data_IF_588522379107
#
_entry.id   IF_588522379107
#
_cell.length_a   1.000
_cell.length_b   1.000
_cell.length_c   1.000
_cell.angle_alpha   90.00
_cell.angle_beta   90.00
_cell.angle_gamma   90.00
#
_symmetry.space_group_name_H-M   'P 1'
#
loop_
_entity.id
_entity.type
_entity.pdbx_description
1 polymer ?
#
# COMPACT_ATOMS: atom_id res chain seq x y z
N UNK A 1 -10.36 -9.70 19.60
CA UNK A 1 -10.04 -9.49 18.33
C UNK A 1 -8.96 -9.43 17.40
N UNK A 2 -8.86 -10.87 16.52
CA UNK A 2 -7.06 -10.76 16.53
C UNK A 2 -6.91 -9.72 15.77
N UNK A 3 -6.00 -9.27 16.09
CA UNK A 3 -5.64 -7.91 14.52
C UNK A 3 -4.87 -8.59 13.69
N UNK A 4 -3.68 -8.94 13.57
CA UNK A 4 -3.63 -10.20 13.09
C UNK A 4 -3.88 -10.39 11.73
N UNK A 5 -5.56 -11.36 12.08
CA UNK A 5 -6.22 -11.44 10.92
C UNK A 5 -6.96 -10.09 10.79
N UNK A 6 -7.59 -9.16 11.39
CA UNK A 6 -8.07 -8.19 10.47
C UNK A 6 -7.09 -7.60 9.84
N UNK A 7 -5.79 -7.13 9.83
CA UNK A 7 -5.02 -6.52 9.18
C UNK A 7 -4.61 -8.04 7.97
N UNK A 8 -4.86 -8.90 7.95
CA UNK A 8 -4.46 -9.69 7.10
C UNK A 8 -5.98 -10.15 5.42
N UNK A 9 -7.03 -9.69 6.55
CA UNK A 9 -8.50 -9.97 5.60
C UNK A 9 -8.21 -8.16 5.02
N UNK A 10 -7.95 -7.30 5.98
CA UNK A 10 -8.23 -5.86 4.91
C UNK A 10 -7.28 -5.42 4.26
N UNK A 11 -5.95 -6.16 4.38
CA UNK A 11 -4.84 -5.96 3.20
C UNK A 11 -5.43 -6.86 1.95
N UNK A 12 -5.92 -7.87 2.13
CA UNK A 12 -6.32 -8.70 1.08
C UNK A 12 -7.52 -8.07 0.32
N UNK A 13 -8.49 -7.71 0.91
CA UNK A 13 -9.61 -7.14 0.44
C UNK A 13 -9.22 -5.55 -0.39
N UNK A 14 -8.26 -4.74 0.40
CA UNK A 14 -8.14 -3.60 -0.28
C UNK A 14 -7.26 -3.79 -1.07
N UNK A 15 -6.71 -4.76 -1.62
CA UNK A 15 -5.60 -4.94 -2.78
C UNK A 15 -6.86 -5.65 -3.73
N UNK A 16 -8.11 -6.26 -3.49
CA UNK A 16 -8.45 -6.79 -4.44
C UNK A 16 -9.46 -6.02 -4.87
N UNK A 17 -10.06 -5.36 -4.35
CA UNK A 17 -11.52 -4.20 -4.25
C UNK A 17 -11.08 -3.37 -5.13
N UNK A 18 -9.92 -2.85 -5.18
CA UNK A 18 -9.22 -1.35 -5.95
C UNK A 18 -8.86 -1.35 -7.67
N UNK A 19 -8.44 -2.72 -7.95
CA UNK A 19 -8.88 -2.86 -9.16
C UNK A 19 -10.11 -3.30 -10.17
N UNK A 20 -10.85 -3.74 -8.91
CA UNK A 20 -12.62 -3.89 -9.32
C UNK A 20 -13.70 -2.52 -10.07
N UNK A 21 -13.16 -1.75 -9.62
CA UNK A 21 -13.38 -0.06 -9.54
C UNK A 21 -12.92 0.01 -11.29
N UNK A 22 -14.13 0.56 -11.98
CA UNK A 22 -14.05 1.17 -13.31
C UNK A 22 -12.93 2.53 -13.28
N UNK A 23 -11.94 2.60 -13.71
CA UNK A 23 -11.09 3.64 -13.75
C UNK A 23 -10.06 3.80 -14.69
N UNK A 24 -10.65 4.67 -15.84
CA UNK A 24 -9.81 4.71 -17.36
C UNK A 24 -8.28 4.60 -17.40
N UNK A 25 -8.08 4.36 -18.12
CA UNK A 25 -5.92 3.89 -17.83
C UNK A 25 -5.77 2.60 -16.99
N UNK A 26 -6.57 2.23 -16.38
CA UNK A 26 -6.11 1.16 -15.13
C UNK A 26 -6.40 -0.23 -15.69
N UNK A 27 -6.04 -1.52 -15.25
CA UNK A 27 -7.17 -2.68 -15.48
C UNK A 27 -8.07 -2.45 -14.57
N UNK A 28 -9.17 -2.72 -15.06
CA UNK A 28 -10.19 -3.21 -14.54
C UNK A 28 -11.28 -4.52 -14.87
N UNK A 29 -12.40 -4.63 -14.42
CA UNK A 29 -13.11 -5.52 -14.83
C UNK A 29 -13.48 -5.45 -16.60
N UNK A 30 -13.53 -4.10 -16.75
CA UNK A 30 -14.06 -4.04 -17.86
C UNK A 30 -12.64 -4.06 -19.07
N UNK A 31 -11.34 -3.68 -18.47
CA UNK A 31 -10.42 -3.42 -19.64
C UNK A 31 -9.42 -3.75 -18.94
N UNK A 32 -7.93 -4.45 -19.43
CA UNK A 32 -6.91 -4.60 -19.12
C UNK A 32 -5.84 -3.16 -19.38
N UNK A 33 -5.06 -2.68 -18.58
CA UNK A 33 -4.80 -1.59 -18.54
C UNK A 33 -3.72 -1.67 -20.25
N UNK A 34 -2.98 -3.24 -19.76
CA UNK A 34 -1.57 -3.01 -21.00
C UNK A 34 -1.75 -4.61 -21.27
N UNK A 35 -1.42 -4.81 -22.37
CA UNK A 35 -1.36 -6.57 -22.84
C UNK A 35 -0.11 -6.95 -20.86
N UNK A 36 -0.39 -8.17 -20.52
CA UNK A 36 0.27 -8.63 -19.21
C UNK A 36 -0.21 -8.59 -18.05
N UNK A 37 -1.32 -7.05 -17.78
CA UNK A 37 -1.54 -6.82 -16.87
C UNK A 37 -3.05 -6.99 -16.59
N UNK A 38 -3.32 -8.28 -16.31
CA UNK A 38 -4.58 -8.78 -16.09
C UNK A 38 -4.93 -8.93 -14.46
N UNK A 39 -6.14 -8.35 -14.27
CA UNK A 39 -6.92 -8.53 -13.17
C UNK A 39 -6.42 -9.67 -11.93
N UNK A 40 -6.73 -10.64 -12.23
CA UNK A 40 -6.10 -11.58 -11.70
C UNK A 40 -4.60 -11.83 -10.95
N UNK A 41 -3.65 -10.76 -12.00
CA UNK A 41 -2.21 -10.40 -10.98
C UNK A 41 -2.42 -9.30 -10.24
N UNK A 42 -3.65 -8.64 -9.77
CA UNK A 42 -3.78 -8.09 -8.68
C UNK A 42 -4.34 -8.86 -7.34
N UNK A 43 -5.43 -9.50 -8.03
CA UNK A 43 -6.20 -10.38 -7.15
C UNK A 43 -5.14 -11.16 -6.25
N UNK A 44 -4.25 -12.26 -7.21
CA UNK A 44 -3.16 -13.25 -7.03
C UNK A 44 -2.14 -12.20 -5.80
N UNK A 45 -1.55 -11.09 -6.38
CA UNK A 45 -0.73 -10.26 -5.70
C UNK A 45 -1.10 -9.85 -4.25
N UNK A 46 -2.36 -9.65 -4.22
CA UNK A 46 -2.93 -9.11 -2.86
C UNK A 46 -3.07 -10.63 -2.08
N UNK A 47 -3.75 -11.48 -1.95
CA UNK A 47 -3.46 -12.68 -1.50
C UNK A 47 -2.27 -13.27 -0.82
N UNK A 48 -1.59 -12.61 -1.70
CA UNK A 48 0.41 -13.90 -1.48
C UNK A 48 0.95 -12.71 -0.64
N UNK A 49 0.68 -11.08 -0.88
CA UNK A 49 1.22 -10.21 -0.15
C UNK A 49 0.66 -10.06 1.21
N UNK A 50 -0.49 -10.51 1.33
CA UNK A 50 -1.07 -9.94 2.39
C UNK A 50 -0.34 -10.79 3.91
N UNK A 51 -0.22 -11.81 3.67
CA UNK A 51 0.70 -12.59 4.33
C UNK A 51 2.06 -11.72 5.31
N UNK A 52 2.31 -11.58 4.28
CA UNK A 52 3.64 -11.03 5.43
C UNK A 52 3.59 -9.47 5.63
N UNK A 53 2.20 -8.97 5.90
CA UNK A 53 1.42 -8.04 6.58
C UNK A 53 0.92 -9.06 8.11
N UNK A 54 0.36 -10.00 7.61
CA UNK A 54 0.28 -10.79 8.96
C UNK A 54 1.28 -10.79 10.16
N UNK A 55 2.38 -11.16 9.24
CA UNK A 55 3.93 -11.45 10.26
C UNK A 55 4.06 -10.23 10.63
N UNK A 56 4.21 -8.95 9.88
CA UNK A 56 4.40 -8.12 10.24
C UNK A 56 3.58 -6.77 12.12
N UNK A 57 2.10 -7.51 11.62
CA UNK A 57 1.50 -7.63 12.73
C UNK A 57 1.65 -7.87 13.85
N UNK A 58 1.98 -9.77 13.85
CA UNK A 58 2.18 -10.48 14.70
C UNK A 58 4.14 -9.83 15.27
N UNK A 59 5.11 -9.63 14.45
CA UNK A 59 6.13 -9.33 14.93
C UNK A 59 6.19 -7.71 15.91
N UNK A 60 5.11 -6.90 15.58
CA UNK A 60 5.21 -5.71 16.60
C UNK A 60 4.11 -6.00 17.60
N UNK A 61 3.09 -6.97 17.71
CA UNK A 61 3.11 -7.71 18.92
C UNK A 61 3.53 -8.39 19.82
N UNK A 62 4.70 -9.49 19.66
CA UNK A 62 5.38 -9.70 20.03
C UNK A 62 6.63 -9.16 20.64
N UNK A 63 7.05 -7.84 20.08
CA UNK A 63 7.93 -7.20 20.21
C UNK A 63 7.11 -5.92 21.23
N UNK A 64 5.99 -5.91 21.45
CA UNK A 64 5.18 -5.00 22.12
C UNK A 64 5.23 -3.20 21.90
N UNK A 65 5.96 -2.91 20.72
CA UNK A 65 6.63 -1.94 20.55
C UNK A 65 6.75 -2.37 19.01
N UNK A 66 7.61 -0.75 18.36
CA UNK A 66 7.72 -0.70 16.86
C UNK A 66 9.42 -2.00 16.80
N UNK A 67 9.11 -2.80 15.88
CA UNK A 67 10.32 -3.40 16.19
C UNK A 67 11.58 -2.65 15.47
N UNK A 68 12.93 -3.83 15.18
CA UNK A 68 13.92 -2.72 14.57
C UNK A 68 14.25 -2.51 13.04
N UNK A 69 13.01 -3.53 12.36
CA UNK A 69 13.09 -3.20 11.18
C UNK A 69 11.51 -3.87 10.50
N UNK A 70 10.86 -3.07 10.07
CA UNK A 70 9.50 -3.21 9.07
C UNK A 70 9.20 -3.45 7.60
N UNK A 71 10.52 -2.67 7.04
CA UNK A 71 10.96 -3.12 5.61
C UNK A 71 11.05 -4.02 4.84
N UNK A 72 11.69 -4.69 5.58
CA UNK A 72 12.28 -6.65 5.11
C UNK A 72 10.81 -6.96 5.20
N UNK A 73 9.60 -6.51 6.07
CA UNK A 73 8.70 -7.47 5.57
C UNK A 73 7.38 -6.81 4.15
N UNK A 74 8.11 -5.35 3.54
CA UNK A 74 7.47 -4.45 2.87
C UNK A 74 8.37 -5.76 1.33
N UNK A 75 9.69 -5.67 1.21
CA UNK A 75 10.26 -6.36 0.46
C UNK A 75 9.85 -8.28 0.22
N UNK A 76 9.47 -8.89 1.40
CA UNK A 76 8.61 -10.17 1.49
C UNK A 76 7.16 -9.92 0.76
N UNK A 77 6.68 -9.58 1.09
CA UNK A 77 4.96 -9.04 0.46
C UNK A 77 5.44 -9.01 -0.83
N UNK A 78 6.29 -7.78 -1.88
CA UNK A 78 6.43 -7.75 -2.41
C UNK A 78 6.98 -8.82 -3.91
N UNK A 79 7.79 -9.96 -2.91
CA UNK A 79 8.21 -10.72 -3.28
C UNK A 79 7.21 -12.11 -3.95
N UNK A 80 6.24 -12.13 -2.60
CA UNK A 80 5.39 -13.27 -2.69
C UNK A 80 4.43 -12.88 -3.37
N UNK A 81 4.17 -11.55 -3.85
CA UNK A 81 3.12 -10.46 -4.97
C UNK A 81 3.48 -11.23 -6.37
N UNK A 82 4.57 -11.57 -6.82
CA UNK A 82 4.53 -12.76 -8.00
C UNK A 82 4.48 -13.66 -8.06
N UNK A 83 4.05 -14.83 -7.12
CA UNK A 83 4.46 -16.05 -7.13
C UNK A 83 2.65 -16.80 -7.55
N UNK A 84 3.20 -17.49 -8.78
CA UNK A 84 1.88 -18.20 -9.24
C UNK A 84 1.56 -17.04 -10.48
N UNK A 85 2.07 -16.01 -10.83
CA UNK A 85 1.59 -15.12 -12.08
C UNK A 85 2.80 -14.71 -12.76
N UNK A 86 2.68 -14.39 -14.14
CA UNK A 86 3.44 -14.12 -15.16
C UNK A 86 2.92 -12.50 -15.40
N UNK A 87 3.75 -11.73 -14.49
CA UNK A 87 3.53 -10.32 -14.90
C UNK A 87 4.51 -9.43 -14.52
N UNK A 88 4.38 -8.32 -14.29
CA UNK A 88 5.52 -6.92 -13.97
C UNK A 88 5.03 -6.74 -12.37
N UNK A 89 5.37 -5.60 -12.25
CA UNK A 89 5.44 -5.21 -10.67
C UNK A 89 3.72 -4.83 -11.01
N UNK A 90 2.85 -5.03 -9.75
CA UNK A 90 1.56 -4.91 -9.41
C UNK A 90 1.78 -4.84 -7.71
N UNK A 91 0.32 -3.87 -7.28
CA UNK A 91 0.36 -3.45 -5.95
C UNK A 91 1.64 -3.18 -5.18
N UNK A 92 2.88 -2.56 -5.82
CA UNK A 92 3.81 -2.13 -5.41
C UNK A 92 3.48 -1.06 -4.48
N UNK A 93 2.98 0.31 -5.39
CA UNK A 93 2.88 1.69 -4.20
C UNK A 93 1.57 1.18 -3.30
N UNK A 94 1.25 0.45 -3.30
CA UNK A 94 -0.15 -0.27 -2.53
C UNK A 94 1.00 -0.91 -1.16
N UNK A 95 1.91 -1.62 -1.53
CA UNK A 95 2.39 -2.07 -0.35
C UNK A 95 3.48 -1.26 0.25
N UNK A 96 4.14 -0.91 -0.51
CA UNK A 96 4.64 0.84 -0.14
C UNK A 96 3.98 1.71 1.20
N UNK A 97 2.85 1.82 1.09
CA UNK A 97 2.38 2.75 1.36
C UNK A 97 1.33 2.00 2.80
N UNK A 98 1.34 0.49 3.30
CA UNK A 98 1.13 -0.31 3.86
C UNK A 98 1.24 -0.44 4.73
N UNK A 99 3.03 -0.90 5.07
CA UNK A 99 4.07 -0.82 5.82
C UNK A 99 3.77 -0.13 6.62
N UNK A 100 4.31 1.23 6.78
CA UNK A 100 4.35 2.26 7.93
C UNK A 100 2.85 2.02 8.49
N UNK A 101 1.75 2.33 7.99
CA UNK A 101 0.31 1.88 8.49
C UNK A 101 0.23 1.11 9.16
N UNK A 102 0.27 -0.07 8.80
CA UNK A 102 -0.09 -1.14 9.76
C UNK A 102 0.71 -1.04 10.39
N UNK A 103 2.05 -0.88 10.68
CA UNK A 103 2.86 -0.82 11.84
C UNK A 103 2.26 0.37 13.05
N UNK A 104 1.83 1.34 12.40
CA UNK A 104 0.95 2.12 12.74
C UNK A 104 -0.58 1.83 14.02
N UNK A 105 -1.11 1.13 13.00
CA UNK A 105 -2.30 0.46 13.47
C UNK A 105 -2.24 -0.74 14.57
N UNK A 106 -0.96 -0.89 14.29
CA UNK A 106 -0.92 -2.30 15.34
C UNK A 106 -0.56 -1.78 16.90
N UNK A 107 0.70 -0.77 16.51
CA UNK A 107 0.98 -0.05 18.31
C UNK A 107 -0.76 0.92 18.59
N UNK A 108 -1.34 1.66 18.00
CA UNK A 108 -2.71 1.86 18.80
C UNK A 108 -3.21 0.70 19.25
N UNK A 109 -3.12 -0.23 18.69
CA UNK A 109 -4.13 -1.15 19.02
C UNK A 109 -2.93 -1.76 20.77
N UNK A 110 -2.02 -1.84 20.90
CA UNK A 110 -1.06 -2.16 22.20
C UNK A 110 -1.42 -1.10 22.78
N UNK A 111 -1.86 0.30 22.46
CA UNK A 111 -1.73 0.84 23.08
C UNK A 111 -3.40 1.52 23.34
N UNK A 112 -4.29 1.16 23.09
CA UNK A 112 -5.88 1.72 23.11
C UNK A 112 -6.65 0.35 23.04
N UNK A 113 -6.02 -0.77 22.78
CA UNK A 113 -7.27 -2.18 22.57
C UNK A 113 -8.12 -2.31 21.43
N UNK A 114 -8.07 -1.05 20.61
CA UNK A 114 -8.73 -0.97 19.37
C UNK A 114 -7.89 -0.34 18.41
N UNK A 115 -8.65 -0.48 17.19
CA UNK A 115 -8.32 0.13 15.97
C UNK A 115 -8.64 0.86 15.26
N UNK A 116 -10.29 1.59 15.87
CA UNK A 116 -11.38 1.99 15.42
C UNK A 116 -11.01 3.64 15.15
N UNK A 117 -9.92 4.09 15.60
CA UNK A 117 -9.58 5.49 15.44
C UNK A 117 -8.35 5.47 14.43
N UNK A 118 -9.49 5.74 13.24
CA UNK A 118 -8.12 6.10 12.00
C UNK A 118 -7.00 7.05 11.84
N UNK A 119 -7.63 8.64 12.72
CA UNK A 119 -7.34 9.53 12.21
C UNK A 119 -6.04 9.36 13.59
N UNK A 120 -5.83 8.35 14.81
CA UNK A 120 -4.36 8.19 15.46
C UNK A 120 -3.82 7.29 14.84
N UNK A 121 -4.00 6.85 13.89
CA UNK A 121 -3.40 5.40 12.85
C UNK A 121 -2.35 6.29 12.11
N UNK A 122 -3.23 7.53 11.20
CA UNK A 122 -2.40 8.28 10.28
C UNK A 122 -1.53 9.51 10.78
N UNK A 123 -2.26 9.81 12.25
CA UNK A 123 -0.88 10.59 12.73
C UNK A 123 0.33 9.91 13.47
N UNK A 124 -0.08 8.80 13.90
CA UNK A 124 1.05 8.12 14.23
C UNK A 124 2.68 7.76 13.07
N UNK A 125 1.66 7.55 11.70
CA UNK A 125 2.81 7.10 10.64
C UNK A 125 3.95 7.82 10.73
N UNK A 126 4.29 9.03 10.67
CA UNK A 126 5.41 9.82 10.63
C UNK A 126 6.46 9.50 11.87
N UNK A 127 5.71 9.31 12.73
CA UNK A 127 6.33 8.49 14.06
C UNK A 127 7.03 6.98 13.46
N UNK A 128 6.83 6.52 13.17
CA UNK A 128 6.83 5.15 12.96
C UNK A 128 8.20 5.39 12.20
N UNK A 129 8.38 6.06 11.04
CA UNK A 129 9.13 6.40 10.05
C UNK A 129 10.41 7.08 10.89
N UNK A 130 10.13 8.05 11.70
CA UNK A 130 11.21 8.50 12.41
C UNK A 130 11.91 7.44 13.14
N UNK A 131 11.04 6.35 13.36
CA UNK A 131 11.94 5.15 14.30
C UNK A 131 12.52 4.17 13.74
N UNK A 132 12.58 4.42 12.19
CA UNK A 132 13.03 3.20 11.58
C UNK A 132 14.67 2.94 11.59
N UNK A 133 15.38 2.35 10.92
CA UNK A 133 16.70 2.24 11.14
C UNK A 133 17.66 2.00 9.90
N UNK A 134 18.56 1.65 9.88
CA UNK A 134 19.48 1.52 8.60
C UNK A 134 19.28 0.29 8.03
N UNK A 135 18.81 -0.75 8.90
CA UNK A 135 18.41 -1.92 8.80
C UNK A 135 16.91 -1.77 7.51
N UNK A 136 15.83 -0.81 7.88
CA UNK A 136 15.19 -0.69 7.42
C UNK A 136 15.28 0.26 5.79
N UNK A 137 16.16 1.27 6.13
CA UNK A 137 17.03 1.41 4.34
C UNK A 137 17.28 1.09 3.86
N UNK A 138 18.10 0.00 3.88
CA UNK A 138 18.57 -1.70 3.19
C UNK A 138 17.41 -2.14 3.13
N UNK A 139 16.66 -2.73 3.85
CA UNK A 139 15.43 -3.33 3.26
C UNK A 139 14.43 -2.97 2.22
N UNK A 140 14.24 -1.26 2.22
CA UNK A 140 13.38 -0.63 1.39
C UNK A 140 14.38 -0.11 0.01
N UNK A 141 15.58 -0.15 0.26
CA UNK A 141 16.50 -0.06 -1.12
C UNK A 141 15.92 -1.97 -2.06
N UNK A 142 16.05 -2.34 -1.11
CA UNK A 142 15.89 -3.93 -1.84
C UNK A 142 14.58 -3.84 -2.36
N UNK A 143 13.80 -3.77 -1.54
CA UNK A 143 12.08 -3.74 -1.82
C UNK A 143 12.08 -2.44 -3.68
N UNK A 144 13.06 -1.48 -3.54
CA UNK A 144 12.64 -0.53 -4.42
C UNK A 144 13.69 -1.14 -5.51
N UNK A 145 14.56 -1.85 -5.22
CA UNK A 145 15.28 -2.83 -6.73
C UNK A 145 14.30 -3.90 -7.27
N UNK A 146 14.21 -4.32 -6.35
CA UNK A 146 13.20 -5.66 -6.43
C UNK A 146 11.89 -4.58 -7.45
N UNK A 147 10.95 -3.68 -7.15
CA UNK A 147 10.26 -3.21 -8.39
C UNK A 147 10.67 -2.58 -9.19
N UNK A 148 11.73 -2.49 -9.74
CA UNK A 148 12.81 -1.97 -10.90
C UNK A 148 12.51 -3.12 -11.31
N UNK A 149 13.48 -4.26 -10.84
CA UNK A 149 13.24 -5.72 -11.78
C UNK A 149 12.30 -6.13 -12.88
N UNK A 150 10.85 -5.88 -11.99
CA UNK A 150 9.98 -6.50 -12.16
C UNK A 150 9.13 -5.74 -13.22
N UNK A 151 9.22 -4.17 -13.56
CA UNK A 151 9.00 -3.28 -13.99
C UNK A 151 10.20 -3.57 -15.44
N UNK A 152 11.24 -4.11 -15.17
CA UNK A 152 11.78 -3.91 -16.27
C UNK A 152 12.01 -5.04 -17.16
N UNK A 153 11.44 -6.17 -16.52
CA UNK A 153 11.36 -7.88 -16.99
C UNK A 153 10.17 -7.57 -17.41
N UNK A 154 8.75 -6.67 -17.34
CA UNK A 154 7.50 -6.24 -18.23
C UNK A 154 7.76 -5.86 -19.36
N UNK A 155 8.56 -4.60 -18.88
CA UNK A 155 8.78 -3.81 -20.37
C UNK A 155 9.45 -4.59 -21.67
N UNK A 156 10.56 -5.77 -20.83
CA UNK A 156 11.14 -6.43 -22.22
C UNK A 156 10.50 -7.45 -22.52
N UNK A 157 9.22 -8.11 -22.24
CA UNK A 157 8.12 -8.62 -22.60
C UNK A 157 7.17 -8.51 -23.41
N UNK A 158 7.27 -6.43 -23.26
CA UNK A 158 6.32 -5.72 -24.21
C UNK A 158 7.17 -5.65 -25.41
N UNK A 159 8.56 -5.69 -25.79
CA UNK A 159 9.57 -5.27 -26.44
C UNK A 159 10.00 -4.12 -26.19
N UNK A 160 9.65 -3.71 -25.10
CA UNK A 160 10.21 -1.99 -24.93
C UNK A 160 11.02 -1.87 -24.05
N UNK A 161 12.09 -2.38 -24.23
CA UNK A 161 13.29 -2.65 -22.88
C UNK A 161 13.59 -0.98 -22.20
N UNK A 162 13.40 -0.76 -21.30
CA UNK A 162 13.71 0.32 -20.49
C UNK A 162 14.80 0.42 -19.46
N UNK A 163 16.33 1.61 -19.92
CA UNK A 163 16.98 1.44 -18.85
C UNK A 163 16.34 2.00 -17.68
N UNK A 164 16.71 1.32 -15.90
CA UNK A 164 16.19 2.18 -15.06
C UNK A 164 17.72 2.20 -13.98
N UNK A 165 17.42 3.66 -13.55
CA UNK A 165 18.11 3.99 -12.83
C UNK A 165 18.07 3.72 -11.67
N UNK A 166 18.65 2.53 -10.70
CA UNK A 166 18.29 2.53 -9.47
C UNK A 166 18.40 3.13 -8.44
N UNK A 167 17.92 3.85 -7.93
CA UNK A 167 18.38 4.62 -6.78
C UNK A 167 19.50 3.74 -5.37
N UNK A 168 20.47 4.53 -5.10
CA UNK A 168 20.83 3.91 -4.33
C UNK A 168 21.06 4.69 -2.51
N UNK A 169 20.28 3.89 -1.44
CA UNK A 169 20.34 4.56 -0.36
C UNK A 169 21.18 4.11 0.95
N UNK A 170 21.41 2.99 0.89
CA UNK A 170 21.88 2.04 1.99
C UNK A 170 23.40 3.35 1.96
N UNK A 171 23.84 3.54 3.29
CA UNK A 171 25.20 4.30 4.27
C UNK A 171 24.99 5.35 3.53
N UNK A 172 23.43 5.99 2.94
CA UNK A 172 23.68 7.45 2.68
C UNK A 172 22.33 7.96 4.31
N UNK A 173 21.43 7.14 4.58
CA UNK A 173 20.54 8.05 5.48
C UNK A 173 20.74 6.72 6.95
N UNK A 174 20.33 7.31 7.88
CA UNK A 174 20.39 6.90 9.19
C UNK A 174 18.64 5.98 9.58
N UNK A 175 17.67 6.34 8.59
CA UNK A 175 16.38 6.10 8.59
C UNK A 175 15.46 6.12 7.41
N UNK A 176 14.39 5.40 7.26
CA UNK A 176 13.53 5.87 6.05
C UNK A 176 12.87 7.09 6.05
N UNK A 177 12.75 7.64 7.38
CA UNK A 177 12.61 8.94 7.26
C UNK A 177 13.40 10.05 6.51
N UNK A 178 14.09 9.96 7.20
CA UNK A 178 15.69 10.79 6.83
C UNK A 178 15.86 10.73 4.90
N UNK A 179 15.28 9.56 4.55
CA UNK A 179 15.65 9.24 2.98
C UNK A 179 14.70 9.75 2.13
N UNK A 180 13.18 9.64 3.10
CA UNK A 180 11.86 10.58 2.35
C UNK A 180 11.91 11.51 2.03
N UNK A 181 12.94 12.55 3.22
CA UNK A 181 12.78 14.10 2.66
C UNK A 181 13.64 14.43 1.26
N UNK A 182 14.00 13.57 1.08
CA UNK A 182 14.82 13.73 -0.39
C UNK A 182 14.16 13.23 -1.95
N UNK A 183 12.95 12.29 -1.62
CA UNK A 183 12.10 12.11 -2.22
C UNK A 183 10.53 12.73 -2.01
N UNK A 184 10.45 14.09 -1.39
CA UNK A 184 9.29 14.36 -1.06
C UNK A 184 8.42 14.47 -2.71
N UNK A 185 8.72 14.41 -3.73
CA UNK A 185 8.10 14.99 -4.97
C UNK A 185 7.83 13.26 -5.43
N UNK A 186 7.88 12.34 -4.42
CA UNK A 186 7.49 11.09 -5.22
C UNK A 186 5.83 11.03 -4.24
N UNK A 187 5.16 10.99 -5.02
CA UNK A 187 3.63 10.99 -3.97
C UNK A 187 3.28 10.37 -2.92
N UNK A 188 4.01 8.58 -3.34
CA UNK A 188 3.85 8.13 -1.73
C UNK A 188 4.90 8.33 -0.94
N UNK A 189 5.70 8.66 -1.28
CA UNK A 189 6.54 9.21 0.28
C UNK A 189 5.89 10.42 0.70
N UNK A 190 5.48 11.68 0.17
CA UNK A 190 4.64 12.46 0.69
C UNK A 190 3.65 12.26 1.36
N UNK A 191 2.97 10.93 0.97
CA UNK A 191 1.47 11.10 1.20
C UNK A 191 1.86 9.79 3.24
N UNK A 192 2.89 9.24 3.11
CA UNK A 192 3.13 8.46 4.61
C UNK A 192 4.22 9.29 5.74
N UNK A 193 5.03 10.68 5.03
CA UNK A 193 5.69 11.16 5.39
C UNK A 193 4.66 12.77 6.42
N UNK A 194 3.52 12.90 5.62
CA UNK A 194 3.02 14.10 5.69
C UNK A 194 1.48 13.87 6.73
N UNK A 195 1.25 12.17 6.82
CA UNK A 195 0.22 12.07 7.44
C UNK A 195 -1.47 11.21 6.29
N UNK A 196 -0.74 10.77 5.20
CA UNK A 196 -1.66 10.16 3.97
C UNK A 196 -2.35 11.57 3.73
N UNK A 197 -2.39 12.76 3.21
CA UNK A 197 -3.24 14.04 3.11
C UNK A 197 -4.37 13.00 1.80
N UNK A 198 -3.79 12.90 1.14
CA UNK A 198 -4.79 12.01 -0.42
C UNK A 198 -5.18 10.80 0.45
N UNK A 199 -4.78 9.85 0.96
CA UNK A 199 -5.04 8.79 1.72
C UNK A 199 -6.39 9.29 2.65
N UNK A 200 -6.20 10.05 3.22
CA UNK A 200 -7.45 11.13 4.31
C UNK A 200 -8.78 11.16 3.54
N UNK A 201 -8.37 12.13 2.86
CA UNK A 201 -9.71 12.69 2.07
C UNK A 201 -10.26 11.44 0.76
N UNK A 202 -9.31 10.69 0.51
CA UNK A 202 -9.97 9.27 0.37
C UNK A 202 -10.94 8.96 1.21
N UNK A 203 -10.51 8.58 1.99
CA UNK A 203 -10.96 7.54 3.40
C UNK A 203 -12.20 8.26 3.86
N UNK A 204 -12.38 9.61 4.04
CA UNK A 204 -13.65 10.52 4.59
C UNK A 204 -14.51 10.47 3.60
N UNK A 205 -14.13 10.67 2.11
CA UNK A 205 -15.43 10.54 1.27
C UNK A 205 -15.98 9.27 0.53
N UNK A 206 -14.94 8.04 0.79
CA UNK A 206 -15.70 6.59 1.06
C UNK A 206 -16.27 6.12 2.23
N UNK A 207 -16.10 7.01 3.31
CA UNK A 207 -16.90 6.63 4.63
C UNK A 207 -18.15 7.58 4.22
N UNK A 208 -18.36 8.34 3.76
CA UNK A 208 -19.36 9.39 3.98
C UNK A 208 -20.39 8.86 2.31
N UNK A 209 -20.07 8.39 1.41
CA UNK A 209 -20.81 7.29 0.60
C UNK A 209 -20.57 5.91 0.52
N UNK A 210 -20.92 5.59 1.87
CA UNK A 210 -21.03 3.95 2.27
C UNK A 210 -22.05 3.72 1.37
N UNK A 211 -23.61 4.27 1.12
CA UNK A 211 -24.68 3.88 1.03
C UNK A 211 -24.94 3.39 -0.63
N UNK A 212 -23.99 3.92 -1.45
CA UNK A 212 -23.93 3.69 -2.88
C UNK A 212 -22.83 2.52 -2.99
N UNK A 213 -22.53 2.54 -2.13
CA UNK A 213 -20.88 0.97 -2.19
C UNK A 213 -19.80 1.33 -2.27
N UNK A 214 -18.62 0.61 -1.73
CA UNK A 214 -17.29 1.20 -2.13
C UNK A 214 -16.96 1.22 -3.31
N UNK A 215 -17.29 -0.20 -3.92
CA UNK A 215 -16.60 0.07 -5.72
C UNK A 215 -17.06 1.34 -6.44
N UNK A 216 -18.36 1.73 -6.69
CA UNK A 216 -18.93 2.94 -6.90
C UNK A 216 -18.64 4.27 -6.50
N UNK A 217 -18.31 4.54 -4.98
CA UNK A 217 -17.64 5.66 -4.60
C UNK A 217 -15.72 5.96 -4.61
N UNK A 218 -15.25 4.43 -4.95
CA UNK A 218 -13.92 4.85 -5.62
C UNK A 218 -13.92 5.20 -6.55
N UNK A 219 -14.76 4.80 -7.56
CA UNK A 219 -14.77 5.22 -9.03
C UNK A 219 -15.08 7.04 -8.86
N UNK A 220 -15.91 7.47 -7.88
CA UNK A 220 -16.06 8.72 -8.31
C UNK A 220 -14.93 9.59 -7.88
N UNK A 221 -14.40 9.13 -6.55
CA UNK A 221 -13.39 9.62 -5.90
C UNK A 221 -11.86 10.19 -7.17
N UNK A 222 -12.01 8.35 -7.88
CA UNK A 222 -10.83 8.87 -8.68
C UNK A 222 -11.12 9.50 -9.94
N UNK A 223 -12.22 9.74 -10.22
CA UNK A 223 -12.46 11.02 -11.59
C UNK A 223 -12.27 11.99 -10.98
N UNK A 224 -12.88 12.64 -9.42
CA UNK A 224 -12.67 14.10 -8.80
C UNK A 224 -11.26 14.30 -8.75
N UNK A 225 -9.98 13.15 -8.07
CA UNK A 225 -9.32 13.60 -8.15
C UNK A 225 -7.79 12.98 -9.00
N UNK A 226 -8.32 12.73 -9.83
CA UNK A 226 -6.84 12.32 -10.92
C UNK A 226 -6.65 13.71 -11.74
N UNK A 227 -7.21 14.29 -11.77
CA UNK A 227 -6.82 15.88 -12.30
C UNK A 227 -5.41 16.83 -11.13
N UNK A 228 -5.92 16.73 -10.22
CA UNK A 228 -4.50 17.16 -8.88
C UNK A 228 -3.59 16.22 -8.68
N UNK A 229 -3.84 14.80 -8.78
CA UNK A 229 -2.73 14.14 -8.45
C UNK A 229 -2.00 13.64 -10.18
N UNK A 230 -2.26 13.57 -11.11
CA UNK A 230 -2.29 13.55 -12.34
C UNK A 230 -1.73 12.20 -12.40
N UNK A 231 -1.66 11.33 -11.65
CA UNK A 231 -1.16 9.66 -12.00
C UNK A 231 -1.83 9.22 -11.54
N UNK A 232 -2.73 7.93 -12.47
CA UNK A 232 -3.00 7.26 -12.47
C UNK A 232 -3.07 5.99 -11.32
N UNK A 233 -1.93 5.33 -11.59
CA UNK A 233 -1.13 4.40 -11.00
C UNK A 233 -1.14 4.83 -9.63
N UNK A 234 -0.75 5.60 -9.02
CA UNK A 234 -0.27 6.34 -7.74
C UNK A 234 -2.05 6.54 -7.02
N UNK A 235 -2.95 7.15 -8.23
CA UNK A 235 -3.95 7.75 -6.58
C UNK A 235 -5.03 6.28 -6.93
N UNK A 236 -4.76 5.44 -7.89
CA UNK A 236 -5.33 3.41 -7.20
C UNK A 236 -4.68 3.37 -6.27
N UNK A 237 -3.36 3.43 -6.01
CA UNK A 237 -2.88 2.96 -4.60
C UNK A 237 -3.34 3.52 -3.35
N UNK A 238 -3.67 4.98 -3.23
CA UNK A 238 -3.61 5.56 -2.53
C UNK A 238 -5.46 5.40 -1.96
N UNK A 239 -6.43 5.08 -3.31
CA UNK A 239 -7.65 4.76 -3.28
C UNK A 239 -7.33 3.13 -2.64
N UNK A 240 -6.73 2.17 -2.84
CA UNK A 240 -6.40 1.37 -1.98
C UNK A 240 -6.17 1.05 -0.47
N UNK A 241 -5.45 2.20 0.06
CA UNK A 241 -5.24 2.70 1.35
C UNK A 241 -6.37 3.11 2.08
N UNK A 242 -7.26 4.23 1.12
CA UNK A 242 -8.38 4.80 1.63
C UNK A 242 -9.58 3.76 1.88
N UNK A 243 -9.70 2.08 0.73
CA UNK A 243 -10.43 1.10 1.25
C UNK A 243 -10.04 0.65 2.59
N UNK A 244 -8.68 0.40 2.52
CA UNK A 244 -8.12 -0.14 4.04
C UNK A 244 -8.90 0.28 5.69
N UNK A 245 -8.42 1.70 5.35
CA UNK A 245 -8.59 2.51 6.15
C UNK A 245 -10.31 2.38 6.74
N UNK A 246 -11.30 2.64 5.37
CA UNK A 246 -12.93 1.89 5.80
C UNK A 246 -13.05 0.63 6.48
N UNK A 247 -12.27 -0.26 6.06
CA UNK A 247 -12.02 -1.44 6.40
C UNK A 247 -11.91 -2.25 7.53
N UNK A 248 -10.82 -1.32 8.34
CA UNK A 248 -10.58 -0.87 9.60
C UNK A 248 -11.47 -0.21 10.45
N UNK A 249 -12.14 0.78 10.07
CA UNK A 249 -12.80 1.25 11.43
C UNK A 249 -14.18 0.51 11.22
N UNK A 250 -14.73 -0.19 10.36
CA UNK A 250 -15.78 -0.71 9.78
C UNK A 250 -15.89 -1.92 8.96
N UNK A 251 -15.09 -3.12 10.13
CA UNK A 251 -15.14 -4.41 9.61
C UNK A 251 -16.20 -5.26 9.42
N UNK A 252 -17.45 -4.67 8.96
CA UNK A 252 -18.94 -5.49 8.91
C UNK A 252 -19.03 -4.90 7.54
N UNK A 253 -18.52 -3.62 7.50
CA UNK A 253 -19.08 -2.96 5.56
C UNK A 253 -19.28 -3.96 4.79
N UNK A 254 -20.38 -3.65 3.79
CA UNK A 254 -21.25 -4.66 3.10
C UNK A 254 -20.23 -3.53 1.40
N UNK A 255 -19.45 -4.69 1.17
CA UNK A 255 -18.34 -4.31 0.18
C UNK A 255 -19.79 -3.94 -1.23
N UNK A 256 -20.20 -4.81 -1.67
CA UNK A 256 -21.64 -4.28 -2.50
C UNK A 256 -22.39 -4.23 -1.87
N UNK A 257 -23.47 -3.11 -2.86
CA UNK A 257 -25.17 -3.18 -2.56
C UNK A 257 -25.97 -4.44 -2.31
#
# INVERSE_FOLDING_TARGET
>A
MDIRREVLRNVTLCQALEPLGQKPGLTSRAEDASPGTKLEYFVIAGVNSAWAFYDLADRVLAAGRQPDCIFDLAYEAQAASVRGRLGGKVNYGQINLLTPLVTAQVLIFLEAGTTSDVEAILARTPEVLRHTTERDVESLERFIHLGYDLSARQHERMGRPKPLQRPHLQGRYASVWEAAQDFLHVHAVAEYTQGYPYCRRIYRFLLHNLEIGMLPASELIYRFLLPEVGRADVLADMISVGLYLVLTRHPETVLFP
#
